data_IF_228387838627
#
_entry.id   IF_228387838627
#
_cell.length_a   1.000
_cell.length_b   1.000
_cell.length_c   1.000
_cell.angle_alpha   90.00
_cell.angle_beta   90.00
_cell.angle_gamma   90.00
#
_symmetry.space_group_name_H-M   'P 1'
#
loop_
_entity.id
_entity.type
_entity.pdbx_description
1 polymer ?
#
# COMPACT_ATOMS: atom_id res chain seq x y z
N UNK A 1 -10.14 30.24 8.59
CA UNK A 1 -10.39 28.75 8.55
C UNK A 1 -10.36 27.58 8.02
N UNK A 2 -9.67 27.69 6.65
CA UNK A 2 -9.26 26.46 5.62
C UNK A 2 -8.23 25.98 5.83
N UNK A 3 -7.14 26.58 6.09
CA UNK A 3 -5.65 27.04 6.37
C UNK A 3 -5.31 25.90 8.20
N UNK A 4 -6.54 26.34 9.10
CA UNK A 4 -6.28 25.51 9.98
C UNK A 4 -6.98 24.22 9.99
N UNK A 5 -7.87 24.35 9.02
CA UNK A 5 -8.50 22.51 8.91
C UNK A 5 -7.31 21.48 8.18
N UNK A 6 -7.10 22.46 7.04
CA UNK A 6 -5.91 21.69 6.50
C UNK A 6 -4.76 21.06 7.33
N UNK A 7 -4.35 22.05 8.38
CA UNK A 7 -3.62 22.01 9.47
C UNK A 7 -3.67 20.65 10.00
N UNK A 8 -4.68 20.76 10.88
CA UNK A 8 -4.94 19.77 11.46
C UNK A 8 -5.66 18.12 10.67
N UNK A 9 -5.79 18.13 9.51
CA UNK A 9 -5.83 17.12 8.67
C UNK A 9 -4.91 16.48 8.32
N UNK A 10 -3.71 17.15 8.30
CA UNK A 10 -2.35 17.00 7.96
C UNK A 10 -1.81 16.19 9.17
N UNK A 11 -1.94 16.61 10.63
CA UNK A 11 -1.82 15.85 11.81
C UNK A 11 -2.16 14.48 11.50
N UNK A 12 -3.54 14.71 11.77
CA UNK A 12 -4.29 13.44 11.82
C UNK A 12 -4.08 12.28 11.11
N UNK A 13 -4.01 12.71 9.95
CA UNK A 13 -4.06 11.80 8.79
C UNK A 13 -2.35 11.29 8.39
N UNK A 14 -1.22 11.75 9.42
CA UNK A 14 -0.01 10.64 9.54
C UNK A 14 0.06 10.29 10.77
N UNK A 15 -1.04 10.50 12.03
CA UNK A 15 -1.12 9.81 12.54
C UNK A 15 -1.71 8.24 12.27
N UNK A 16 -2.69 8.47 11.81
CA UNK A 16 -3.56 7.43 11.95
C UNK A 16 -2.32 6.41 10.40
N UNK A 17 -1.70 6.83 9.47
CA UNK A 17 -0.66 6.41 8.56
C UNK A 17 -0.01 5.76 9.81
N UNK A 18 0.97 6.90 10.91
CA UNK A 18 1.91 6.05 11.45
C UNK A 18 1.05 4.35 12.28
N UNK A 19 -0.26 4.99 13.14
CA UNK A 19 -1.29 3.46 13.41
C UNK A 19 -0.72 2.18 12.54
N UNK A 20 -1.18 2.74 11.16
CA UNK A 20 -1.36 1.60 10.03
C UNK A 20 -0.08 0.53 10.07
N UNK A 21 1.32 1.46 10.38
CA UNK A 21 2.20 0.64 10.90
C UNK A 21 2.63 -0.65 11.82
N UNK A 22 1.25 -0.69 12.36
CA UNK A 22 1.06 -2.27 13.51
C UNK A 22 1.37 -3.12 12.59
N UNK A 23 0.97 -3.19 11.91
CA UNK A 23 0.53 -4.44 11.14
C UNK A 23 2.30 -5.24 10.48
N UNK A 24 2.82 -4.05 9.88
CA UNK A 24 3.91 -4.20 9.58
C UNK A 24 5.32 -4.80 10.26
N UNK A 25 5.40 -4.49 11.40
CA UNK A 25 5.45 -4.69 12.80
C UNK A 25 5.31 -6.16 13.35
N UNK A 26 3.63 -6.27 13.21
CA UNK A 26 3.54 -7.67 13.42
C UNK A 26 3.39 -8.78 12.06
N UNK A 27 3.92 -8.25 11.14
CA UNK A 27 4.15 -9.23 9.85
C UNK A 27 6.10 -9.46 10.46
N UNK A 28 6.88 -8.69 10.72
CA UNK A 28 8.27 -8.86 10.84
C UNK A 28 8.39 -9.33 12.51
N UNK A 29 7.39 -10.04 13.33
CA UNK A 29 7.28 -10.54 14.73
C UNK A 29 8.12 -9.80 15.58
N UNK A 30 8.25 -8.36 15.45
CA UNK A 30 8.58 -7.78 16.22
C UNK A 30 7.46 -7.25 17.51
N UNK A 31 6.40 -7.31 17.02
CA UNK A 31 5.18 -7.71 17.91
C UNK A 31 4.25 -9.13 18.13
N UNK A 32 4.02 -9.66 19.12
CA UNK A 32 3.22 -10.93 18.94
C UNK A 32 2.29 -10.87 18.90
N UNK A 33 1.71 -9.73 19.45
CA UNK A 33 0.07 -9.65 19.85
C UNK A 33 -1.04 -9.29 18.91
N UNK A 34 -1.69 -9.95 18.80
CA UNK A 34 -2.85 -9.69 17.54
C UNK A 34 -2.62 -10.64 16.44
N UNK A 35 -4.25 -11.31 15.96
CA UNK A 35 -4.43 -11.85 15.07
C UNK A 35 -3.96 -11.31 13.68
N UNK A 36 -3.32 -11.73 12.56
CA UNK A 36 -2.81 -11.03 11.58
C UNK A 36 -3.95 -10.36 10.90
N UNK A 37 -4.33 -11.26 10.87
CA UNK A 37 -6.10 -11.05 9.64
C UNK A 37 -6.77 -9.58 9.84
N UNK A 38 -7.08 -9.30 11.51
CA UNK A 38 -7.49 -8.04 12.09
C UNK A 38 -6.75 -7.37 11.73
N UNK A 39 -5.53 -6.91 12.44
CA UNK A 39 -4.47 -6.16 11.86
C UNK A 39 -4.20 -5.75 10.28
N UNK A 40 -4.50 -6.50 9.18
CA UNK A 40 -4.34 -6.43 8.23
C UNK A 40 -5.52 -5.98 7.57
N UNK A 41 -6.58 -5.81 8.07
CA UNK A 41 -8.03 -5.01 8.37
C UNK A 41 -7.46 -3.74 8.66
N UNK A 42 -7.15 -3.54 10.02
CA UNK A 42 -7.49 -2.19 10.60
C UNK A 42 -6.52 -1.56 9.27
N UNK A 43 -4.94 -2.26 9.01
CA UNK A 43 -3.78 -1.30 8.23
C UNK A 43 -4.69 -0.85 6.99
N UNK A 44 -5.78 -1.69 6.21
CA UNK A 44 -6.44 -0.95 5.55
C UNK A 44 -6.99 -0.26 5.30
N UNK A 45 -7.34 -0.03 6.45
CA UNK A 45 -8.85 0.90 6.44
C UNK A 45 -8.08 2.29 7.24
N UNK A 46 -6.77 2.33 7.98
CA UNK A 46 -5.93 3.13 8.81
C UNK A 46 -5.45 3.56 7.38
N UNK A 47 -4.84 3.11 6.32
CA UNK A 47 -4.32 3.67 5.38
C UNK A 47 -5.26 4.29 4.40
N UNK A 48 -6.31 3.74 4.02
CA UNK A 48 -7.50 4.25 3.62
C UNK A 48 -7.46 6.01 3.89
N UNK A 49 -8.35 6.01 4.83
CA UNK A 49 -8.86 6.72 5.61
C UNK A 49 -7.63 7.76 6.01
N UNK A 50 -6.04 7.80 6.04
CA UNK A 50 -5.52 8.47 6.43
C UNK A 50 -4.68 9.30 5.02
N UNK A 51 -4.87 8.41 3.88
CA UNK A 51 -4.56 9.03 2.54
C UNK A 51 -5.51 10.01 1.99
N UNK A 52 -6.36 9.94 2.09
CA UNK A 52 -7.77 10.78 2.07
C UNK A 52 -7.21 11.91 2.74
N UNK A 53 -6.99 11.82 4.22
CA UNK A 53 -7.01 13.20 5.04
C UNK A 53 -5.89 13.75 4.34
N UNK A 54 -5.00 13.15 4.23
CA UNK A 54 -3.37 13.66 3.60
C UNK A 54 -3.64 14.25 2.25
N UNK A 55 -4.50 13.92 0.99
CA UNK A 55 -4.63 14.09 -0.21
C UNK A 55 -5.84 15.71 0.18
N UNK A 56 -6.34 15.33 1.25
CA UNK A 56 -7.48 16.69 1.33
C UNK A 56 -6.35 17.52 1.70
N UNK A 57 -5.57 17.31 2.84
CA UNK A 57 -4.26 18.25 3.38
C UNK A 57 -3.52 18.80 2.17
N UNK A 58 -2.77 18.17 1.33
CA UNK A 58 -1.95 18.39 0.25
C UNK A 58 -2.72 19.16 -0.94
N UNK A 59 -4.13 19.54 -0.93
CA UNK A 59 -5.36 20.21 -1.95
C UNK A 59 -5.27 21.51 -1.44
N UNK A 60 -4.85 21.90 0.07
CA UNK A 60 -5.31 23.18 0.52
C UNK A 60 -3.78 23.60 0.30
N UNK A 61 -2.53 22.99 0.43
CA UNK A 61 -1.01 23.42 0.69
C UNK A 61 -0.44 22.91 -0.39
N UNK A 62 -0.12 23.59 -1.75
CA UNK A 62 0.11 23.24 -3.06
C UNK A 62 1.55 23.87 -3.36
N UNK A 63 2.25 24.36 -2.27
CA UNK A 63 3.82 25.65 -2.83
C UNK A 63 5.17 24.91 -2.41
N UNK A 64 5.25 23.49 -2.53
CA UNK A 64 6.66 23.13 -1.99
C UNK A 64 7.02 21.82 -2.67
N UNK A 65 8.16 21.66 -3.13
CA UNK A 65 8.26 20.75 -4.11
C UNK A 65 8.49 19.21 -2.93
N UNK A 66 8.75 19.30 -1.53
CA UNK A 66 8.62 18.32 -0.84
C UNK A 66 7.35 17.86 -1.18
N UNK A 67 6.16 18.47 -0.24
CA UNK A 67 4.83 18.01 -0.81
C UNK A 67 4.00 17.34 -1.70
N UNK A 68 4.97 17.35 -2.62
CA UNK A 68 4.15 17.31 -4.13
C UNK A 68 4.89 15.63 -4.48
N UNK A 69 6.47 15.42 -3.67
CA UNK A 69 7.06 13.92 -4.15
C UNK A 69 6.51 13.29 -2.79
N UNK A 70 5.98 13.99 -1.81
CA UNK A 70 5.07 12.97 -0.94
C UNK A 70 3.97 12.31 -1.24
N UNK A 71 3.09 13.31 -2.24
CA UNK A 71 1.70 13.20 -2.54
C UNK A 71 1.74 12.17 -3.58
N UNK A 72 2.96 12.29 -4.78
CA UNK A 72 3.24 11.15 -5.66
C UNK A 72 3.78 9.61 -5.44
N UNK A 73 4.33 9.65 -4.20
CA UNK A 73 5.04 8.77 -3.32
C UNK A 73 3.70 7.92 -2.55
N UNK A 74 2.52 8.96 -2.19
CA UNK A 74 1.67 8.45 -1.06
C UNK A 74 0.62 7.65 -2.29
N UNK A 75 0.42 7.99 -3.26
CA UNK A 75 -0.42 7.76 -4.84
C UNK A 75 0.18 6.12 -5.64
N UNK A 76 1.56 6.11 -5.30
CA UNK A 76 2.24 5.09 -5.71
C UNK A 76 1.93 3.76 -4.79
N UNK A 77 2.11 4.29 -3.34
CA UNK A 77 1.63 3.31 -1.85
C UNK A 77 0.31 2.89 -1.91
N UNK A 78 -1.06 3.45 -2.19
CA UNK A 78 -2.24 3.16 -2.28
C UNK A 78 -2.39 2.78 -3.21
N UNK A 79 -1.91 2.57 -4.55
CA UNK A 79 -1.83 1.92 -5.70
C UNK A 79 -0.97 0.36 -5.64
N UNK A 80 -0.35 0.31 -5.08
CA UNK A 80 0.45 -1.10 -4.81
C UNK A 80 -0.11 -2.20 -3.49
N UNK A 81 -0.57 -1.06 -2.92
CA UNK A 81 -1.81 -2.00 -1.91
C UNK A 81 -2.82 -2.42 -2.49
N UNK A 82 -3.42 -1.27 -3.19
CA UNK A 82 -5.35 -1.92 -4.02
C UNK A 82 -4.33 -3.12 -4.99
N UNK A 83 -3.33 -3.26 -5.84
CA UNK A 83 -3.20 -4.30 -6.80
C UNK A 83 -2.75 -5.42 -5.94
N UNK A 84 -1.98 -5.54 -4.47
CA UNK A 84 -1.64 -6.76 -3.68
C UNK A 84 -3.21 -7.07 -2.98
N UNK A 85 -4.36 -6.12 -2.71
CA UNK A 85 -5.51 -6.79 -2.55
C UNK A 85 -6.45 -7.18 -3.23
N UNK A 86 -6.84 -6.18 -4.75
CA UNK A 86 -7.72 -6.92 -5.15
C UNK A 86 -7.06 -8.21 -6.09
N UNK A 87 -5.93 -7.51 -7.21
CA UNK A 87 -5.89 -7.80 -8.56
C UNK A 87 -4.88 -8.60 -8.28
N UNK A 88 -3.90 -9.83 -7.32
CA UNK A 88 -2.55 -10.19 -6.92
C UNK A 88 -4.30 -12.39 -6.53
N UNK A 89 -5.37 -11.07 -5.68
CA UNK A 89 -6.36 -12.39 -5.16
C UNK A 89 -6.47 -13.06 -6.28
N UNK A 90 -7.48 -11.78 -7.34
CA UNK A 90 -8.49 -12.34 -8.52
C UNK A 90 -7.27 -13.28 -9.01
N UNK A 91 -5.95 -13.04 -9.17
CA UNK A 91 -5.01 -13.82 -10.40
C UNK A 91 -4.33 -14.79 -10.15
N UNK A 92 -4.33 -15.17 -8.53
CA UNK A 92 -4.38 -16.16 -8.55
C UNK A 92 -5.47 -17.10 -7.74
N UNK A 93 -6.64 -17.08 -7.68
CA UNK A 93 -7.95 -17.04 -7.68
C UNK A 93 -8.15 -17.78 -9.46
N UNK A 94 -8.10 -17.06 -10.18
CA UNK A 94 -8.49 -17.73 -11.74
C UNK A 94 -7.46 -18.20 -11.96
N UNK A 95 -5.98 -18.75 -11.64
CA UNK A 95 -4.93 -19.34 -12.45
C UNK A 95 -5.23 -20.53 -11.86
N UNK A 96 -5.43 -21.08 -10.50
CA UNK A 96 -6.01 -22.43 -9.90
C UNK A 96 -6.97 -22.41 -10.46
N UNK A 97 -7.60 -21.83 -10.68
CA UNK A 97 -9.27 -22.31 -11.51
C UNK A 97 -9.05 -23.14 -12.20
N UNK A 98 -8.32 -22.15 -13.83
CA UNK A 98 -7.49 -22.78 -14.68
C UNK A 98 -6.71 -23.91 -15.02
N UNK A 99 -6.09 -23.92 -13.70
CA UNK A 99 -5.07 -24.91 -13.63
C UNK A 99 -5.91 -26.30 -13.32
N UNK A 100 -7.28 -26.54 -12.42
CA UNK A 100 -8.01 -27.43 -11.90
C UNK A 100 -8.57 -27.80 -13.32
N UNK A 101 -9.57 -27.09 -14.06
CA UNK A 101 -9.91 -27.01 -15.52
C UNK A 101 -8.93 -28.30 -16.18
N UNK A 102 -8.01 -27.65 -16.37
CA UNK A 102 -6.51 -28.49 -17.62
C UNK A 102 -6.60 -29.91 -16.94
N UNK A 103 -6.55 -30.06 -15.56
CA UNK A 103 -6.45 -31.41 -14.61
C UNK A 103 -7.29 -32.41 -15.31
N UNK A 104 -8.08 -31.99 -15.25
CA UNK A 104 -9.47 -32.54 -15.65
C UNK A 104 -9.78 -32.64 -16.84
N UNK A 105 -9.43 -32.08 -18.02
CA UNK A 105 -9.25 -32.39 -19.07
C UNK A 105 -8.02 -33.67 -19.99
N UNK A 106 -7.89 -33.61 -18.27
CA UNK A 106 -6.26 -34.99 -18.67
C UNK A 106 -5.02 -34.11 -19.62
N UNK A 107 -4.82 -33.19 -19.27
CA UNK A 107 -3.35 -32.78 -19.58
C UNK A 107 -2.15 -32.97 -18.90
N UNK A 108 -1.52 -33.10 -19.67
CA UNK A 108 -0.12 -33.50 -19.07
C UNK A 108 0.58 -32.24 -18.11
N UNK A 109 1.55 -32.57 -17.09
CA UNK A 109 2.20 -31.24 -16.46
C UNK A 109 2.86 -30.39 -17.06
N UNK A 110 3.39 -31.29 -18.46
CA UNK A 110 4.21 -30.01 -19.06
C UNK A 110 3.28 -29.49 -20.07
N UNK A 111 2.56 -29.88 -20.22
CA UNK A 111 1.33 -29.25 -21.50
C UNK A 111 0.39 -27.89 -20.21
N UNK A 112 0.59 -28.42 -19.17
CA UNK A 112 -0.24 -27.13 -18.16
C UNK A 112 0.86 -26.06 -17.91
N UNK A 113 1.73 -26.23 -17.56
CA UNK A 113 3.10 -25.52 -17.24
C UNK A 113 3.14 -24.47 -18.41
N UNK A 114 3.04 -24.90 -19.93
CA UNK A 114 2.91 -24.10 -21.21
C UNK A 114 1.77 -23.03 -21.61
N UNK A 115 0.89 -23.79 -21.26
CA UNK A 115 -0.82 -23.08 -20.83
C UNK A 115 -0.91 -21.93 -20.22
N UNK A 116 0.01 -22.29 -19.03
CA UNK A 116 -0.26 -21.25 -17.93
C UNK A 116 0.60 -20.60 -17.79
N UNK A 117 1.72 -20.28 -18.38
CA UNK A 117 2.86 -19.82 -18.64
C UNK A 117 2.84 -18.36 -18.28
N UNK A 118 2.04 -17.40 -19.19
CA UNK A 118 1.56 -15.94 -18.80
C UNK A 118 0.96 -16.02 -17.73
N UNK A 119 0.02 -16.67 -17.48
CA UNK A 119 -0.78 -16.15 -16.50
C UNK A 119 0.29 -16.53 -15.10
N UNK A 120 0.61 -17.50 -14.76
CA UNK A 120 2.01 -17.63 -13.67
C UNK A 120 2.73 -16.18 -13.68
N UNK A 121 3.57 -16.40 -14.98
CA UNK A 121 4.16 -14.75 -15.05
C UNK A 121 3.83 -13.63 -14.65
N UNK A 122 2.35 -13.51 -15.02
CA UNK A 122 1.76 -11.95 -14.37
C UNK A 122 1.37 -12.70 -12.81
N UNK A 123 1.20 -13.18 -12.66
CA UNK A 123 1.06 -13.23 -10.73
C UNK A 123 2.16 -12.98 -10.44
N UNK A 124 3.25 -13.95 -10.72
CA UNK A 124 4.44 -14.06 -9.43
C UNK A 124 4.96 -12.11 -9.96
N UNK A 125 4.88 -11.68 -11.07
CA UNK A 125 4.97 -10.22 -11.38
C UNK A 125 4.53 -8.94 -10.04
N UNK A 126 3.04 -9.46 -10.03
CA UNK A 126 2.23 -8.79 -9.42
C UNK A 126 2.68 -9.25 -7.73
N UNK A 127 3.20 -10.21 -7.44
CA UNK A 127 3.77 -10.81 -5.88
C UNK A 127 5.01 -10.14 -5.68
N UNK A 128 6.00 -9.67 -6.75
CA UNK A 128 7.41 -8.92 -6.62
C UNK A 128 6.81 -7.47 -6.87
N UNK A 129 5.49 -7.14 -7.30
CA UNK A 129 5.65 -5.58 -7.17
C UNK A 129 4.95 -5.46 -5.63
N UNK A 130 4.03 -6.50 -4.74
CA UNK A 130 3.68 -5.95 -3.85
C UNK A 130 4.65 -5.88 -2.52
N UNK A 131 5.96 -6.64 -2.98
CA UNK A 131 7.26 -6.63 -2.09
C UNK A 131 7.76 -5.29 -2.23
N UNK A 132 7.84 -4.62 -3.12
CA UNK A 132 8.41 -2.92 -3.03
C UNK A 132 7.25 -1.78 -2.93
N UNK A 133 6.02 -2.49 -2.04
CA UNK A 133 4.98 -1.49 -0.82
C UNK A 133 5.72 -1.11 -0.23
N UNK A 134 6.45 -2.14 0.92
CA UNK A 134 7.15 -1.49 2.10
C UNK A 134 8.62 -0.85 1.78
N UNK A 135 9.64 -0.65 1.17
CA UNK A 135 10.71 0.32 0.85
C UNK A 135 9.87 1.36 0.18
N UNK A 136 9.12 1.74 -0.63
CA UNK A 136 8.11 2.77 -1.30
C UNK A 136 6.95 3.73 0.05
N UNK A 137 6.54 3.01 0.55
CA UNK A 137 6.10 3.22 2.07
C UNK A 137 7.27 4.30 2.87
N UNK A 138 8.46 3.50 3.41
CA UNK A 138 9.64 4.02 3.85
C UNK A 138 9.64 5.51 3.53
N UNK A 139 9.80 5.50 1.92
CA UNK A 139 10.70 6.22 1.44
C UNK A 139 9.57 7.93 1.55
N UNK A 140 8.01 7.19 0.95
CA UNK A 140 6.82 7.93 1.75
C UNK A 140 7.11 8.55 3.27
N UNK A 141 7.24 8.07 4.38
CA UNK A 141 7.12 8.32 5.79
C UNK A 141 9.06 8.96 5.85
N UNK A 142 9.86 9.42 5.34
CA UNK A 142 10.92 9.89 5.12
C UNK A 142 10.57 11.27 4.54
N UNK A 143 9.27 11.16 3.45
CA UNK A 143 9.30 12.45 2.73
C UNK A 143 8.59 13.39 3.64
N UNK A 144 7.17 12.64 3.74
CA UNK A 144 6.58 13.04 5.24
C UNK A 144 7.11 13.78 6.56
N UNK A 145 8.13 12.70 7.43
CA UNK A 145 9.29 13.86 8.05
C UNK A 145 9.87 14.62 7.85
N UNK A 146 10.60 14.90 6.64
CA UNK A 146 11.54 16.09 6.27
C UNK A 146 10.27 17.26 6.00
N UNK A 147 8.98 17.10 5.63
CA UNK A 147 7.94 18.00 5.37
C UNK A 147 7.77 18.50 6.74
N UNK A 148 7.81 17.56 7.72
CA UNK A 148 6.77 18.04 9.05
C UNK A 148 8.07 18.78 9.97
N UNK A 149 9.50 18.56 9.75
CA UNK A 149 10.57 19.13 10.15
C UNK A 149 10.53 20.75 9.70
N UNK A 150 10.43 20.58 8.38
CA UNK A 150 10.38 21.70 7.84
C UNK A 150 9.84 23.00 8.03
N UNK A 151 8.47 22.11 8.15
CA UNK A 151 7.23 23.61 8.87
C UNK A 151 7.82 23.94 10.17
N UNK A 152 7.89 22.72 11.07
CA UNK A 152 8.26 23.17 12.38
C UNK A 152 9.25 24.23 12.24
N UNK A 153 10.63 24.00 11.79
CA UNK A 153 11.63 24.81 11.47
C UNK A 153 11.09 26.35 10.88
N UNK A 154 10.67 26.42 9.73
CA UNK A 154 10.39 27.58 9.05
C UNK A 154 9.18 28.20 9.68
N UNK A 155 8.30 27.77 10.07
CA UNK A 155 7.16 28.26 10.34
C UNK A 155 6.90 28.89 12.12
N UNK A 156 7.99 30.20 12.08
CA UNK A 156 7.52 30.92 13.31
C UNK A 156 6.83 31.66 13.19
#
# INVERSE_FOLDING_TARGET
DMIYIGRRLGIIGTTVILFSFIYSLRKRKIIQSGSPKKLLALHEYLAWSGSVMLLVHAGIHFNALIPWLAIFMLLIVVASGLIGKFLLKKANESLKERKQSLIIEGLNPDQIEKKLHFDSLTVNTMKKWRQVHMPIAMVLAALSLLHIISILIFTK
#
